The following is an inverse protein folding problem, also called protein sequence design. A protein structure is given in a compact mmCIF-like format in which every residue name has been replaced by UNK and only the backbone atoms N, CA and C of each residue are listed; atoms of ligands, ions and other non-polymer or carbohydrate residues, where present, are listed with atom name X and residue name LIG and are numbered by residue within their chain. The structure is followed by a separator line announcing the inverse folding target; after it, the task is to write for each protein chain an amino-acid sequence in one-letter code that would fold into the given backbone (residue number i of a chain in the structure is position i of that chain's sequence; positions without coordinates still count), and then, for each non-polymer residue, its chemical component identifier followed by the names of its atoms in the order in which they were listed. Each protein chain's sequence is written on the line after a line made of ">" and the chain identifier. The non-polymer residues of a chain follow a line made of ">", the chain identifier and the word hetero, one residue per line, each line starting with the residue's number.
data_IF_739477884070
#
_entry.id   IF_739477884070
#
_cell.length_a   1.000
_cell.length_b   1.000
_cell.length_c   1.000
_cell.angle_alpha   90.00
_cell.angle_beta   90.00
_cell.angle_gamma   90.00
#
_symmetry.space_group_name_H-M   'P 1'
#
loop_
_entity.id
_entity.type
_entity.pdbx_description
1 polymer ?
#
# COMPACT_ATOMS: atom_id res chain seq x y z
N UNK A 1 10.10 -11.74 -16.40
CA UNK A 1 10.52 -10.71 -16.61
C UNK A 1 12.33 -10.87 -16.15
N UNK A 2 13.15 -10.64 -17.16
CA UNK A 2 14.42 -11.43 -16.99
C UNK A 2 15.10 -10.08 -16.38
N UNK A 3 16.42 -9.92 -15.51
CA UNK A 3 17.33 -8.69 -15.15
C UNK A 3 17.07 -8.23 -15.90
N UNK A 4 17.92 -7.83 -17.48
CA UNK A 4 18.10 -7.05 -18.52
C UNK A 4 16.41 -6.57 -19.00
N UNK A 5 15.16 -7.23 -19.68
CA UNK A 5 14.21 -6.80 -19.43
C UNK A 5 13.43 -5.44 -18.55
N UNK A 6 14.02 -5.78 -17.08
CA UNK A 6 13.74 -4.97 -15.87
C UNK A 6 14.06 -3.57 -15.85
N UNK A 7 15.79 -3.14 -16.77
CA UNK A 7 16.55 -2.66 -16.43
C UNK A 7 15.90 -1.81 -17.94
N UNK A 8 15.56 -2.52 -18.88
CA UNK A 8 15.30 -1.77 -20.48
C UNK A 8 13.91 -1.42 -19.98
N UNK A 9 13.03 -1.70 -19.69
CA UNK A 9 11.73 -1.17 -19.74
C UNK A 9 11.67 0.33 -18.67
N UNK A 10 12.38 0.17 -17.31
CA UNK A 10 12.57 1.16 -16.79
C UNK A 10 12.92 2.69 -17.28
N UNK A 11 14.08 2.15 -17.78
CA UNK A 11 14.84 3.25 -19.01
C UNK A 11 13.86 3.67 -19.89
N UNK A 12 13.68 3.15 -20.56
CA UNK A 12 12.11 3.00 -21.68
C UNK A 12 11.54 3.95 -21.14
N UNK A 13 10.44 3.72 -20.09
CA UNK A 13 9.27 4.58 -18.94
C UNK A 13 10.02 5.80 -18.53
N UNK A 14 11.21 6.39 -18.98
CA UNK A 14 12.20 7.61 -17.86
C UNK A 14 12.10 7.84 -16.36
N UNK A 15 12.00 6.03 -16.10
CA UNK A 15 12.21 6.14 -14.36
C UNK A 15 13.32 6.18 -13.52
N UNK A 16 13.68 6.37 -12.70
CA UNK A 16 14.46 5.99 -11.68
C UNK A 16 14.58 4.85 -11.37
N UNK A 17 15.83 3.93 -10.71
CA UNK A 17 15.20 2.96 -9.57
C UNK A 17 15.06 3.72 -8.44
N UNK A 18 15.21 4.87 -8.07
CA UNK A 18 14.68 5.52 -6.70
C UNK A 18 13.05 5.44 -7.04
N UNK A 19 12.52 6.35 -8.09
CA UNK A 19 11.11 5.88 -8.57
C UNK A 19 10.59 4.98 -8.39
N UNK A 20 10.71 3.76 -8.83
CA UNK A 20 10.76 2.12 -8.99
C UNK A 20 10.30 1.67 -7.70
N UNK A 21 11.47 1.99 -7.01
CA UNK A 21 11.89 1.38 -5.63
C UNK A 21 10.31 1.90 -4.70
N UNK A 22 10.35 3.14 -4.80
CA UNK A 22 9.43 3.73 -3.95
C UNK A 22 8.23 3.18 -4.17
N UNK A 23 7.89 3.43 -5.17
CA UNK A 23 6.08 2.89 -5.62
C UNK A 23 5.91 1.79 -5.76
N UNK A 24 7.20 0.83 -5.82
CA UNK A 24 7.24 -0.77 -5.47
C UNK A 24 6.90 -1.14 -4.14
N UNK A 25 6.85 -0.67 -3.42
CA UNK A 25 7.53 -0.41 -1.80
C UNK A 25 8.71 -1.62 -1.13
N UNK A 26 9.79 -1.06 -1.93
CA UNK A 26 10.82 -1.76 -1.56
C UNK A 26 12.43 -0.87 -1.85
N UNK A 27 13.46 -1.20 -1.75
CA UNK A 27 14.68 -0.28 -1.77
C UNK A 27 15.55 -0.52 -3.17
N UNK A 28 16.25 1.00 -2.93
CA UNK A 28 16.71 0.67 -4.57
C UNK A 28 18.47 0.21 -4.42
N UNK A 29 18.72 -0.40 -3.63
CA UNK A 29 19.77 -1.28 -3.23
C UNK A 29 19.27 -2.89 -4.21
N UNK A 30 17.93 -3.14 -3.47
CA UNK A 30 16.99 -3.76 -4.05
C UNK A 30 16.97 -3.64 -5.33
N UNK A 31 16.56 -2.74 -5.98
CA UNK A 31 16.25 -3.11 -7.16
C UNK A 31 17.65 -2.60 -8.12
N UNK A 32 18.20 -2.37 -7.88
CA UNK A 32 19.69 -2.26 -8.39
C UNK A 32 20.13 -3.73 -8.21
N UNK A 33 19.97 -4.86 -7.16
CA UNK A 33 20.54 -6.18 -7.13
C UNK A 33 19.44 -6.46 -8.05
N UNK A 34 18.31 -6.76 -8.57
CA UNK A 34 17.41 -7.37 -9.53
C UNK A 34 18.01 -7.12 -10.95
N UNK A 35 18.09 -5.59 -11.12
CA UNK A 35 18.52 -5.56 -12.49
C UNK A 35 20.10 -5.81 -13.41
N UNK A 36 20.59 -6.14 -12.06
CA UNK A 36 22.41 -6.76 -12.15
C UNK A 36 22.16 -8.60 -11.95
N UNK A 37 21.12 -8.69 -11.71
CA UNK A 37 20.45 -10.38 -11.42
C UNK A 37 21.04 -10.91 -10.65
N UNK A 38 22.07 -10.12 -9.50
CA UNK A 38 22.56 -10.93 -8.18
C UNK A 38 21.50 -10.64 -6.65
N UNK A 39 20.41 -10.53 -7.43
CA UNK A 39 19.40 -11.45 -6.75
C UNK A 39 18.18 -11.61 -7.02
N UNK A 40 17.09 -12.64 -6.91
CA UNK A 40 15.72 -13.08 -7.61
C UNK A 40 14.51 -12.36 -7.21
N UNK A 41 13.96 -11.16 -7.86
CA UNK A 41 12.73 -10.79 -6.83
C UNK A 41 11.53 -12.43 -7.04
N UNK A 42 10.74 -12.07 -6.09
CA UNK A 42 9.23 -12.88 -5.78
C UNK A 42 8.52 -12.16 -7.18
N UNK A 43 7.54 -13.23 -7.57
CA UNK A 43 6.65 -12.88 -8.26
C UNK A 43 5.68 -12.32 -8.05
N UNK A 44 5.58 -11.67 -6.74
CA UNK A 44 4.64 -10.36 -6.28
C UNK A 44 5.40 -9.55 -6.04
N UNK A 45 7.07 -9.82 -6.22
CA UNK A 45 8.14 -8.30 -6.45
C UNK A 45 8.01 -8.17 -7.50
N UNK A 46 8.15 -9.45 -8.86
CA UNK A 46 7.98 -8.91 -10.24
C UNK A 46 6.98 -8.30 -10.73
N UNK A 47 5.59 -8.70 -10.14
CA UNK A 47 4.12 -8.08 -10.25
C UNK A 47 4.46 -6.18 -10.04
N UNK A 48 4.31 -5.98 -8.80
CA UNK A 48 5.11 -4.45 -8.18
C UNK A 48 5.48 -3.66 -9.13
N UNK A 49 6.80 -4.27 -9.39
CA UNK A 49 8.18 -3.38 -10.15
C UNK A 49 7.45 -3.13 -11.25
N UNK A 50 6.64 -4.45 -12.46
CA UNK A 50 6.12 -4.43 -13.42
C UNK A 50 5.17 -2.88 -13.87
N UNK A 51 4.31 -3.24 -12.59
CA UNK A 51 3.21 -1.98 -12.55
C UNK A 51 3.32 -0.80 -12.79
N UNK A 52 4.27 -0.20 -11.62
CA UNK A 52 5.09 0.95 -11.37
C UNK A 52 5.53 1.59 -12.72
N UNK A 53 6.38 0.52 -13.29
CA UNK A 53 7.22 0.66 -14.23
C UNK A 53 6.59 1.03 -15.72
N UNK A 54 5.05 0.30 -15.70
CA UNK A 54 3.75 0.40 -16.84
C UNK A 54 3.17 1.55 -16.69
N UNK A 55 3.29 2.18 -16.02
CA UNK A 55 2.25 3.57 -15.53
C UNK A 55 3.21 4.60 -16.01
N UNK A 56 4.22 4.55 -16.37
CA UNK A 56 5.39 5.75 -17.55
C UNK A 56 6.06 6.91 -15.82
N UNK A 57 7.12 7.31 -15.87
CA UNK A 57 7.29 8.81 -15.46
C UNK A 57 6.48 10.08 -15.12
N UNK A 58 5.73 9.84 -16.22
CA UNK A 58 4.85 11.16 -16.17
C UNK A 58 3.63 10.71 -15.45
N UNK A 59 3.24 9.84 -14.94
CA UNK A 59 1.75 9.42 -13.96
C UNK A 59 2.09 9.77 -12.86
N UNK A 60 0.73 10.15 -12.00
CA UNK A 60 1.27 11.42 -10.89
C UNK A 60 1.58 10.28 -9.31
N UNK A 61 1.45 8.92 -9.72
CA UNK A 61 2.23 7.92 -8.73
C UNK A 61 3.93 8.73 -8.48
N UNK A 62 4.04 8.74 -9.60
CA UNK A 62 5.78 9.26 -9.42
C UNK A 62 5.68 10.40 -9.59
N UNK A 63 4.72 11.50 -10.65
CA UNK A 63 5.57 12.99 -10.35
C UNK A 63 4.81 13.43 -8.97
N UNK A 64 4.06 13.24 -8.20
CA UNK A 64 3.77 13.74 -6.73
C UNK A 64 3.92 12.79 -5.78
N UNK A 65 5.03 11.58 -6.31
CA UNK A 65 5.46 11.08 -5.44
C UNK A 65 4.29 10.17 -4.41
N UNK A 66 3.34 10.08 -4.68
CA UNK A 66 2.01 9.10 -3.86
C UNK A 66 2.58 8.29 -3.44
N UNK A 67 1.92 7.54 -2.23
CA UNK A 67 1.93 6.71 -1.63
C UNK A 67 0.85 5.43 -1.84
N UNK A 68 1.79 4.75 -2.61
CA UNK A 68 1.03 3.72 -2.59
C UNK A 68 0.93 2.73 -1.70
N UNK A 69 -0.05 1.72 -1.87
CA UNK A 69 -0.17 0.14 -0.85
C UNK A 69 1.11 -0.36 -0.71
N UNK A 70 1.89 -0.88 -1.70
CA UNK A 70 3.31 -1.14 -1.59
C UNK A 70 4.52 -0.05 -0.39
N UNK A 71 4.42 1.25 -0.77
CA UNK A 71 5.01 2.25 -0.50
C UNK A 71 4.88 2.15 1.40
N UNK A 72 3.11 2.13 1.51
CA UNK A 72 2.74 2.19 2.68
C UNK A 72 3.46 1.03 3.79
N UNK A 73 2.88 0.10 2.96
CA UNK A 73 3.29 -1.76 3.83
C UNK A 73 4.42 -0.99 4.10
N UNK A 74 5.52 -0.95 3.39
CA UNK A 74 7.10 -0.69 3.31
C UNK A 74 7.16 0.00 4.94
N UNK A 75 6.79 1.56 4.17
CA UNK A 75 6.87 2.64 5.31
C UNK A 75 6.68 2.42 6.69
N UNK A 76 5.41 1.75 7.29
CA UNK A 76 4.87 0.95 8.21
C UNK A 76 5.82 -0.23 8.28
N UNK A 77 5.90 -0.77 7.84
CA UNK A 77 7.40 -1.89 8.30
C UNK A 77 7.98 -1.30 9.51
N UNK A 78 8.46 -0.33 8.33
CA UNK A 78 10.21 0.86 9.12
C UNK A 78 9.73 1.05 10.27
N UNK A 79 8.34 1.93 10.52
CA UNK A 79 7.96 2.58 11.55
C UNK A 79 7.25 1.76 11.84
N UNK A 80 6.98 0.69 12.63
CA UNK A 80 6.85 -0.56 13.45
C UNK A 80 8.24 -1.14 13.82
N UNK A 81 9.16 -1.28 13.21
CA UNK A 81 10.83 -1.68 14.17
C UNK A 81 11.16 -0.76 14.41
N UNK A 82 11.17 0.93 14.53
CA UNK A 82 11.74 1.48 14.83
C UNK A 82 10.68 2.20 16.13
N UNK A 83 10.03 1.69 16.44
CA UNK A 83 8.58 1.76 17.59
C UNK A 83 7.80 2.88 17.51
N UNK A 84 7.54 3.10 16.12
CA UNK A 84 6.29 4.40 16.16
C UNK A 84 5.14 4.08 16.87
N UNK A 85 4.44 5.25 17.20
CA UNK A 85 3.31 5.28 17.96
C UNK A 85 2.47 4.60 17.05
N UNK A 86 0.76 4.15 17.58
CA UNK A 86 -0.19 3.66 16.49
C UNK A 86 0.10 5.00 15.64
N UNK A 87 -0.48 6.10 16.31
CA UNK A 87 -0.93 7.56 15.43
C UNK A 87 0.12 7.32 14.63
N UNK A 88 1.28 7.77 14.84
CA UNK A 88 2.35 7.96 13.42
C UNK A 88 2.30 7.11 12.35
N UNK A 89 1.97 5.57 12.72
CA UNK A 89 2.07 4.72 11.70
C UNK A 89 0.07 4.71 11.11
N UNK A 90 -0.69 5.47 11.39
CA UNK A 90 -2.09 5.69 10.59
C UNK A 90 -2.25 6.79 10.21
N UNK A 91 -0.92 7.79 10.36
CA UNK A 91 -0.29 8.93 9.39
C UNK A 91 -0.52 8.59 7.88
N UNK A 92 0.27 7.13 7.38
CA UNK A 92 0.64 7.02 6.49
C UNK A 92 0.08 6.50 5.66
N UNK A 93 -1.23 5.69 6.46
CA UNK A 93 -2.71 5.20 6.02
C UNK A 93 -3.53 6.22 5.25
N UNK A 94 -3.43 7.24 6.24
CA UNK A 94 -4.02 9.00 5.74
C UNK A 94 -3.69 9.07 4.69
N UNK A 95 -2.21 9.24 4.34
CA UNK A 95 -1.48 9.79 3.24
C UNK A 95 -1.92 8.93 2.04
N UNK A 96 -1.85 7.56 1.95
CA UNK A 96 -2.17 6.58 1.59
C UNK A 96 -3.89 6.93 0.84
N UNK A 97 -4.56 7.39 1.62
CA UNK A 97 -5.70 7.20 1.10
C UNK A 97 -6.30 8.69 0.64
N UNK A 98 -5.76 9.63 1.09
CA UNK A 98 -5.41 11.13 0.78
C UNK A 98 -5.21 11.29 -1.16
N UNK A 99 -4.03 10.20 -1.14
CA UNK A 99 -3.20 10.25 -2.55
C UNK A 99 -4.39 9.45 -3.56
N UNK A 100 -5.19 8.57 -3.03
CA UNK A 100 -6.01 8.24 -4.06
C UNK A 100 -6.92 8.60 -4.81
N UNK A 101 -7.63 9.86 -4.77
CA UNK A 101 -7.94 10.83 -5.14
C UNK A 101 -7.34 11.25 -7.02
N UNK A 102 -5.57 11.37 -6.71
CA UNK A 102 -5.16 11.56 -7.66
C UNK A 102 -5.13 10.27 -8.92
N UNK A 103 -5.30 9.23 -8.66
CA UNK A 103 -5.00 8.09 -9.93
C UNK A 103 -6.43 7.97 -10.55
N UNK A 104 -6.02 8.18 -11.62
CA UNK A 104 -6.67 8.54 -13.02
C UNK A 104 -6.97 7.43 -13.85
N UNK A 105 -6.43 6.26 -13.92
CA UNK A 105 -7.07 5.07 -15.02
C UNK A 105 -6.45 3.61 -14.00
N UNK A 106 -7.07 2.52 -14.52
CA UNK A 106 -7.06 1.38 -14.46
C UNK A 106 -5.07 1.41 -14.19
N UNK A 107 -4.55 1.19 -15.29
CA UNK A 107 -3.08 0.98 -15.07
C UNK A 107 -2.51 1.66 -13.51
N UNK A 108 -2.37 2.84 -13.58
CA UNK A 108 -2.46 3.74 -11.81
C UNK A 108 -3.45 2.95 -10.83
N UNK A 109 -4.48 2.64 -10.96
CA UNK A 109 -5.31 1.95 -10.08
C UNK A 109 -4.73 0.76 -9.55
N UNK A 110 -3.97 -0.19 -10.41
CA UNK A 110 -3.78 -1.51 -10.58
C UNK A 110 -1.63 -1.61 -10.12
N UNK A 111 -1.18 -0.15 -10.28
CA UNK A 111 0.01 -0.10 -9.69
C UNK A 111 0.02 0.67 -8.44
N UNK A 112 -0.99 1.42 -7.80
CA UNK A 112 -1.53 1.64 -6.81
C UNK A 112 -1.59 0.92 -5.22
N UNK A 113 -3.19 0.28 -5.51
CA UNK A 113 -2.75 -0.59 -5.14
C UNK A 113 -2.54 -2.43 -5.27
N UNK A 114 -1.33 -2.24 -6.20
CA UNK A 114 -0.73 -3.64 -5.81
C UNK A 114 -0.69 -4.11 -5.05
N UNK A 115 -0.32 -5.60 -4.60
CA UNK A 115 -0.08 -6.30 -3.80
C UNK A 115 1.12 -6.16 -2.69
N UNK A 116 1.08 -5.48 -1.47
CA UNK A 116 2.15 -5.13 -0.72
C UNK A 116 2.86 -6.07 -0.54
N UNK A 117 4.18 -6.28 0.30
CA UNK A 117 4.72 -7.33 1.68
C UNK A 117 4.16 -6.66 2.30
N UNK A 118 3.86 -8.04 3.66
CA UNK A 118 3.90 -7.85 4.80
C UNK A 118 4.15 -7.09 5.74
N UNK A 119 3.83 -5.95 6.48
CA UNK A 119 3.94 -4.87 7.52
C UNK A 119 4.83 -5.78 8.71
N UNK A 120 4.63 -7.32 8.73
CA UNK A 120 5.02 -7.88 9.92
C UNK A 120 4.27 -7.73 11.28
N UNK A 121 3.01 -7.23 11.01
CA UNK A 121 2.20 -7.05 11.84
C UNK A 121 0.97 -7.06 11.07
N UNK A 122 -0.07 -8.47 11.67
CA UNK A 122 -1.41 -8.83 11.01
C UNK A 122 -2.46 -7.33 11.37
N UNK A 123 -2.15 -7.06 12.18
CA UNK A 123 -3.21 -5.90 12.27
C UNK A 123 -3.14 -4.41 11.26
N UNK A 124 -1.99 -4.48 10.87
CA UNK A 124 -1.86 -2.87 9.82
C UNK A 124 -2.09 -3.65 8.26
N UNK A 125 -1.44 -5.24 8.08
CA UNK A 125 -1.86 -5.70 7.07
C UNK A 125 -3.40 -6.21 6.65
N UNK A 126 -4.47 -5.99 7.55
CA UNK A 126 -5.73 -6.35 7.83
C UNK A 126 -6.08 -5.34 7.48
N UNK A 127 -5.21 -3.64 8.11
CA UNK A 127 -6.09 -2.20 7.70
C UNK A 127 -5.83 -1.81 6.23
N UNK A 128 -4.52 -2.32 5.69
CA UNK A 128 -4.13 -2.07 4.55
C UNK A 128 -5.32 -2.63 3.42
N UNK A 129 -5.73 -4.13 3.35
CA UNK A 129 -6.61 -5.08 2.82
C UNK A 129 -7.92 -4.29 2.83
N UNK A 130 -7.91 -4.14 4.14
CA UNK A 130 -9.13 -2.91 4.19
C UNK A 130 -9.79 -2.12 3.59
N UNK A 131 -9.14 -0.86 3.76
CA UNK A 131 -8.63 -0.15 3.35
C UNK A 131 -8.71 -0.12 1.75
N UNK A 132 -8.18 -0.96 1.25
CA UNK A 132 -8.04 -1.03 -0.29
C UNK A 132 -9.34 -1.88 -1.11
N UNK A 133 -9.58 -2.52 0.04
CA UNK A 133 -11.50 -2.74 -0.76
C UNK A 133 -12.42 -1.74 -0.23
N UNK A 134 -12.37 -1.03 0.66
CA UNK A 134 -13.32 0.32 0.76
C UNK A 134 -13.27 1.01 -0.27
N UNK A 135 -11.85 1.60 -0.78
CA UNK A 135 -11.53 2.28 -2.02
C UNK A 135 -12.19 1.85 -2.95
N UNK A 136 -11.72 0.36 -3.30
CA UNK A 136 -12.30 0.03 -4.57
C UNK A 136 -13.52 -0.04 -4.64
N UNK A 137 -14.55 -0.58 -3.69
CA UNK A 137 -15.79 -0.19 -3.57
C UNK A 137 -16.42 0.80 -4.31
N UNK A 138 -15.95 1.37 -3.16
CA UNK A 138 -15.94 3.09 -3.53
C UNK A 138 -16.17 3.74 -5.06
N UNK A 139 -15.21 3.62 -5.60
CA UNK A 139 -15.12 4.33 -6.68
C UNK A 139 -14.98 2.78 -7.72
N UNK A 140 -15.71 1.58 -7.43
CA UNK A 140 -16.31 1.27 -8.46
C UNK A 140 -15.45 0.18 -9.02
N UNK A 141 -14.21 0.48 -8.62
CA UNK A 141 -13.09 -0.95 -9.02
C UNK A 141 -13.64 -2.09 -8.51
N UNK A 142 -12.75 -3.70 -9.22
CA UNK A 142 -12.87 -4.56 -8.60
C UNK A 142 -12.08 -4.79 -7.43
N UNK A 143 -11.89 -5.52 -6.62
CA UNK A 143 -11.33 -5.36 -5.27
C UNK A 143 -10.20 -6.69 -5.45
N UNK A 144 -8.98 -6.06 -5.38
CA UNK A 144 -8.24 -6.69 -5.86
C UNK A 144 -7.86 -8.34 -4.93
N UNK A 145 -7.58 -9.19 -5.28
CA UNK A 145 -7.71 -10.57 -5.02
C UNK A 145 -6.65 -10.87 -4.01
N UNK A 146 -5.58 -9.53 -3.70
CA UNK A 146 -4.79 -9.90 -2.60
C UNK A 146 -5.07 -9.30 -1.18
N UNK A 147 -6.68 -8.15 -1.24
CA UNK A 147 -7.23 -7.42 -0.64
C UNK A 147 -8.05 -8.69 0.70
N UNK A 148 -8.48 -9.76 -0.53
CA UNK A 148 -9.61 -10.35 0.52
C UNK A 148 -9.10 -11.65 1.31
N UNK A 149 -9.85 -11.65 1.88
CA UNK A 149 -9.22 -11.92 4.15
C UNK A 149 -8.60 -11.08 5.03
N UNK A 150 -7.61 -11.57 5.27
CA UNK A 150 -7.22 -10.56 6.69
C UNK A 150 -7.92 -10.45 7.50
N UNK A 151 -8.82 -11.46 7.94
CA UNK A 151 -9.55 -11.56 9.38
C UNK A 151 -8.49 -11.42 10.56
N UNK A 152 -8.81 -10.99 11.80
CA UNK A 152 -8.27 -10.58 12.60
C UNK A 152 -9.16 -11.67 13.59
N UNK A 153 -8.05 -12.33 14.75
CA UNK A 153 -8.62 -13.60 15.44
C UNK A 153 -9.71 -12.68 16.82
N UNK A 154 -9.03 -11.31 17.14
CA UNK A 154 -9.79 -10.49 18.37
C UNK A 154 -9.93 -9.46 17.47
N UNK A 155 -10.63 -8.24 18.18
CA UNK A 155 -10.94 -6.89 17.61
C UNK A 155 -10.01 -6.28 17.93
N UNK A 156 -8.99 -5.22 16.99
CA UNK A 156 -8.78 -4.28 17.04
C UNK A 156 -9.18 -3.20 17.00
N UNK A 157 -8.91 -2.35 17.98
CA UNK A 157 -9.40 -0.82 18.33
C UNK A 157 -7.88 -0.13 18.30
N UNK A 158 -7.97 0.65 17.28
CA UNK A 158 -7.33 1.27 16.13
C UNK A 158 -6.98 2.58 17.18
N UNK A 159 -5.33 2.82 18.18
CA UNK A 159 -5.29 3.85 18.81
C UNK A 159 -5.94 4.22 19.84
N UNK A 160 -7.19 3.42 20.07
CA UNK A 160 -8.71 3.65 20.97
C UNK A 160 -8.40 3.93 22.30
N UNK A 161 -8.68 5.15 22.98
CA UNK A 161 -9.25 5.19 24.38
C UNK A 161 -10.39 4.19 24.24
N UNK A 162 -10.08 3.18 25.32
CA UNK A 162 -11.28 2.00 25.79
C UNK A 162 -12.80 2.97 25.89
N UNK A 163 -12.53 3.82 26.15
CA UNK A 163 -14.35 5.19 26.01
C UNK A 163 -14.46 5.02 24.80
N UNK A 164 -13.94 4.94 23.89
CA UNK A 164 -14.21 5.42 22.00
C UNK A 164 -14.77 3.61 21.59
N UNK A 165 -14.67 2.52 22.04
CA UNK A 165 -15.01 1.28 21.47
C UNK A 165 -15.98 1.56 20.74
N UNK A 166 -16.91 1.64 21.54
CA UNK A 166 -18.59 1.22 21.07
C UNK A 166 -18.94 2.26 19.80
N UNK A 167 -17.80 3.64 19.69
CA UNK A 167 -18.25 4.39 19.18
C UNK A 167 -17.32 4.06 17.49
N UNK A 168 -16.25 3.05 17.85
CA UNK A 168 -15.22 3.07 16.66
C UNK A 168 -16.03 1.65 15.91
N UNK A 169 -16.80 0.34 16.79
CA UNK A 169 -17.53 -0.48 16.74
C UNK A 169 -18.81 -0.03 15.24
N UNK A 170 -19.45 1.00 16.26
CA UNK A 170 -20.34 1.48 15.06
C UNK A 170 -20.55 2.59 14.29
N UNK A 171 -19.12 2.73 13.75
CA UNK A 171 -18.70 3.77 12.57
C UNK A 171 -17.57 3.14 12.03
N UNK A 172 -17.10 1.74 12.38
CA UNK A 172 -16.02 1.30 11.25
C UNK A 172 -16.67 0.83 10.31
N UNK A 173 -15.79 1.36 8.60
CA UNK A 173 -16.27 0.81 7.15
C UNK A 173 -16.31 -0.34 7.24
N UNK A 174 -17.18 -0.95 6.60
CA UNK A 174 -17.54 -2.83 6.19
C UNK A 174 -16.71 -3.24 6.26
N UNK A 175 -15.60 -2.68 5.07
CA UNK A 175 -14.58 -3.77 5.05
C UNK A 175 -13.15 -3.83 6.50
N UNK A 176 -13.48 -2.46 6.97
CA UNK A 176 -11.97 -3.00 8.34
C UNK A 176 -12.83 -3.93 9.17
N UNK A 177 -14.28 -3.04 9.28
CA UNK A 177 -15.29 -4.06 10.56
C UNK A 177 -15.01 -5.67 10.08
N UNK A 178 -15.45 -6.12 8.77
CA UNK A 178 -15.47 -7.77 8.72
C UNK A 178 -14.08 -8.58 8.84
N UNK A 179 -13.07 -7.38 8.80
CA UNK A 179 -11.76 -8.11 9.46
C UNK A 179 -11.27 -7.93 10.94
N UNK A 180 -11.89 -7.12 11.46
CA UNK A 180 -11.81 -7.52 13.10
C UNK A 180 -11.15 -5.52 13.50
N UNK A 181 -11.11 -4.85 12.86
CA UNK A 181 -10.30 -3.22 12.34
C UNK A 181 -11.24 -2.80 12.55
N UNK A 182 -10.93 -2.37 14.11
CA UNK A 182 -12.13 -1.02 14.90
C UNK A 182 -11.88 0.23 14.93
N UNK A 183 -11.91 1.05 13.69
CA UNK A 183 -11.48 2.35 13.64
C UNK A 183 -13.04 3.55 13.37
N UNK A 184 -12.71 4.22 13.64
CA UNK A 184 -13.67 5.67 12.80
C UNK A 184 -13.26 5.64 11.37
N UNK A 185 -14.15 5.72 10.68
CA UNK A 185 -14.21 6.03 9.23
C UNK A 185 -13.44 7.38 8.81
N UNK A 186 -14.34 8.19 9.74
CA UNK A 186 -14.11 9.83 9.55
C UNK A 186 -11.96 10.18 9.74
N UNK A 187 -11.40 9.11 10.97
CA UNK A 187 -10.24 9.25 11.78
C UNK A 187 -9.25 8.59 9.99
N UNK A 188 -9.74 8.21 9.27
CA UNK A 188 -9.37 7.27 8.18
C UNK A 188 -8.61 8.48 7.15
N UNK A 189 -9.53 9.82 6.52
CA UNK A 189 -9.47 10.74 6.04
C UNK A 189 -8.89 12.00 6.15
N UNK A 190 -8.32 12.61 5.38
CA UNK A 190 -6.79 13.53 5.77
C UNK A 190 -7.91 14.78 6.26
N UNK A 191 -7.77 15.58 7.16
CA UNK A 191 -7.97 16.82 7.40
C UNK A 191 -7.75 18.03 6.58
#
# INVERSE_FOLDING_TARGET
>A
MTPYELRSKRLANGLTMAAVARAAGTSTSNVSAYERGAKRPSDATVGRLTAVIAIGANSPIHVNRLMTVPAAASAIRAGLRDGWAVGDVLRIVRELRSNAKWVRDDKEWDAYYAQPSTTGDRRWDAMLAGVTEMDALRSGHEVPGWARGHGLPHLWFVGSNPGLHAYALAHSPASLAFRGVMVDGASLESV
#
